data_IF_237285326661
#
_entry.id   IF_237285326661
#
_cell.length_a   1.000
_cell.length_b   1.000
_cell.length_c   1.000
_cell.angle_alpha   90.00
_cell.angle_beta   90.00
_cell.angle_gamma   90.00
#
_symmetry.space_group_name_H-M   'P 1'
#
loop_
_entity.id
_entity.type
_entity.pdbx_description
1 polymer ?
#
# COMPACT_ATOMS: atom_id res chain seq x y z
N UNK A 1 -12.04 -1.85 -15.90
CA UNK A 1 -12.58 -2.93 -14.84
C UNK A 1 -12.52 -1.75 -13.58
N UNK A 2 -13.70 -1.25 -12.53
CA UNK A 2 -13.86 -0.54 -11.93
C UNK A 2 -13.08 -0.93 -10.65
N UNK A 3 -13.37 0.09 -9.85
CA UNK A 3 -12.56 -0.36 -8.26
C UNK A 3 -13.69 -1.43 -7.53
N UNK A 4 -14.84 -1.21 -7.55
CA UNK A 4 -16.29 -1.91 -7.35
C UNK A 4 -15.78 -3.28 -7.76
N UNK A 5 -15.44 -3.55 -8.94
CA UNK A 5 -15.51 -5.19 -9.76
C UNK A 5 -14.40 -5.58 -9.33
N UNK A 6 -13.00 -4.82 -8.94
CA UNK A 6 -11.65 -5.30 -7.97
C UNK A 6 -12.02 -5.72 -6.99
N UNK A 7 -12.77 -4.91 -6.04
CA UNK A 7 -13.33 -5.26 -4.55
C UNK A 7 -13.94 -6.61 -4.89
N UNK A 8 -15.19 -7.03 -5.59
CA UNK A 8 -15.94 -7.95 -5.44
C UNK A 8 -15.18 -9.43 -6.17
N UNK A 9 -14.06 -8.50 -6.50
CA UNK A 9 -13.10 -9.96 -6.85
C UNK A 9 -12.33 -10.32 -5.86
N UNK A 10 -11.32 -9.63 -5.24
CA UNK A 10 -10.36 -9.20 -4.47
C UNK A 10 -10.76 -9.39 -3.08
N UNK A 11 -11.30 -8.42 -2.58
CA UNK A 11 -12.72 -8.30 -1.60
C UNK A 11 -12.18 -6.47 -1.10
N UNK A 12 -12.06 -6.27 -0.18
CA UNK A 12 -11.79 -4.60 -0.10
C UNK A 12 -10.12 -4.77 0.76
N UNK A 13 -9.56 -3.42 -0.54
CA UNK A 13 -8.41 -2.85 0.05
C UNK A 13 -8.13 -3.12 1.57
N UNK A 14 -6.48 -2.93 1.93
CA UNK A 14 -6.03 -2.62 3.12
C UNK A 14 -5.94 -1.37 3.15
N UNK A 15 -5.46 -0.52 2.20
CA UNK A 15 -4.92 0.83 2.23
C UNK A 15 -5.53 1.52 0.94
N UNK A 16 -6.25 2.68 1.18
CA UNK A 16 -6.87 3.33 -0.29
C UNK A 16 -6.15 4.62 -0.38
N UNK A 17 -5.41 5.34 -1.01
CA UNK A 17 -5.31 6.76 -1.56
C UNK A 17 -5.62 7.25 -2.86
N UNK A 18 -6.04 8.33 -1.99
CA UNK A 18 -6.67 9.28 -3.41
C UNK A 18 -6.30 10.39 -3.20
N UNK A 19 -5.55 10.65 -4.62
CA UNK A 19 -4.56 11.83 -4.77
C UNK A 19 -4.83 12.47 -6.18
N UNK A 20 -4.18 13.39 -6.18
CA UNK A 20 -4.10 14.30 -7.99
C UNK A 20 -2.66 13.93 -8.02
N UNK A 21 -2.84 13.85 -9.20
CA UNK A 21 -1.53 13.47 -10.22
C UNK A 21 -1.12 14.97 -10.17
N UNK A 22 0.79 15.12 -9.84
CA UNK A 22 0.77 16.91 -10.06
C UNK A 22 1.34 17.25 -11.37
N UNK A 23 0.89 18.43 -11.67
CA UNK A 23 0.98 19.10 -13.26
C UNK A 23 2.15 18.53 -13.77
N UNK A 24 3.48 18.47 -13.72
CA UNK A 24 4.37 18.08 -14.12
C UNK A 24 4.90 17.00 -14.12
N UNK A 25 3.69 16.07 -13.56
CA UNK A 25 4.33 14.41 -13.58
C UNK A 25 4.19 13.57 -15.21
N UNK A 26 5.48 13.31 -15.25
CA UNK A 26 5.40 11.95 -16.34
C UNK A 26 4.93 10.81 -15.81
N UNK A 27 4.57 10.79 -14.71
CA UNK A 27 4.25 9.27 -14.23
C UNK A 27 3.18 8.61 -15.27
N UNK A 28 1.87 9.56 -15.11
CA UNK A 28 0.61 8.63 -15.45
C UNK A 28 0.88 8.84 -17.38
N UNK A 29 2.02 8.97 -17.73
CA UNK A 29 2.07 9.09 -19.46
C UNK A 29 3.23 8.34 -19.81
N UNK A 30 3.32 7.45 -18.49
CA UNK A 30 4.86 5.84 -18.92
C UNK A 30 3.22 5.16 -19.88
N UNK A 31 4.26 3.76 -20.82
CA UNK A 31 3.54 3.27 -21.39
C UNK A 31 3.10 2.07 -21.21
N UNK A 32 3.47 1.54 -19.77
CA UNK A 32 2.47 0.40 -18.73
C UNK A 32 1.37 0.75 -18.31
N UNK A 33 0.63 1.63 -18.54
CA UNK A 33 -0.30 2.32 -18.12
C UNK A 33 -1.55 2.15 -19.37
N UNK A 34 -2.31 1.57 -18.53
CA UNK A 34 -3.51 0.79 -20.08
C UNK A 34 -4.08 2.31 -20.25
N UNK A 35 -4.60 3.12 -19.02
CA UNK A 35 -5.30 4.42 -19.61
C UNK A 35 -4.21 5.33 -18.95
N UNK A 36 -3.93 6.32 -20.15
CA UNK A 36 -3.04 7.55 -19.37
C UNK A 36 -3.96 8.54 -18.10
N UNK A 37 -2.83 9.20 -17.68
CA UNK A 37 -3.31 9.69 -16.40
C UNK A 37 -2.29 11.50 -16.63
N UNK A 38 -3.37 12.82 -16.91
CA UNK A 38 -2.63 13.81 -16.86
C UNK A 38 -2.22 14.43 -15.70
N UNK A 39 -1.21 15.51 -15.51
CA UNK A 39 -1.30 16.34 -14.38
C UNK A 39 -2.68 16.90 -13.87
N UNK A 40 -2.72 16.99 -12.68
CA UNK A 40 -4.12 17.68 -12.43
C UNK A 40 -5.19 16.86 -12.32
N UNK A 41 -5.42 15.49 -13.22
CA UNK A 41 -5.92 14.67 -12.93
C UNK A 41 -6.04 13.48 -11.73
N UNK A 42 -7.37 13.44 -11.18
CA UNK A 42 -7.72 12.63 -9.92
C UNK A 42 -6.89 10.92 -10.21
N UNK A 43 -6.34 10.46 -9.13
CA UNK A 43 -5.95 9.02 -9.40
C UNK A 43 -6.11 8.41 -7.84
N UNK A 44 -6.78 7.01 -8.10
CA UNK A 44 -6.72 6.36 -6.78
C UNK A 44 -5.66 4.84 -7.10
N UNK A 45 -5.42 4.87 -5.74
CA UNK A 45 -4.49 3.77 -5.27
C UNK A 45 -5.14 2.46 -4.36
N UNK A 46 -5.02 1.72 -4.42
CA UNK A 46 -5.35 0.51 -3.76
C UNK A 46 -3.74 -0.19 -3.65
N UNK A 47 -4.05 -0.69 -1.76
CA UNK A 47 -2.84 -1.94 -1.87
C UNK A 47 -3.43 -2.84 -1.04
N UNK A 48 -3.27 -4.00 -1.42
CA UNK A 48 -3.61 -5.42 -0.95
C UNK A 48 -2.96 -5.91 -0.72
N UNK A 49 -2.63 -6.58 0.83
CA UNK A 49 -1.33 -7.50 1.17
C UNK A 49 -1.61 -8.66 1.88
N UNK A 50 -1.22 -9.68 1.29
CA UNK A 50 -1.04 -11.40 1.36
C UNK A 50 0.39 -11.69 1.95
N UNK A 51 0.25 -12.69 2.51
CA UNK A 51 1.42 -13.84 3.40
C UNK A 51 2.58 -13.37 2.31
N UNK A 52 2.87 -13.03 0.57
CA UNK A 52 4.18 -13.46 -0.04
C UNK A 52 3.99 -11.94 -0.63
N UNK A 53 3.07 -11.27 -1.17
CA UNK A 53 3.24 -10.28 -1.93
C UNK A 53 2.45 -9.14 -1.10
N UNK A 54 2.40 -8.11 -1.85
CA UNK A 54 2.24 -6.69 -1.86
C UNK A 54 1.53 -6.00 -3.06
N UNK A 55 -0.07 -6.03 -3.59
CA UNK A 55 -0.71 -5.62 -4.51
C UNK A 55 -0.77 -4.34 -4.69
N UNK A 56 -0.39 -3.66 -6.00
CA UNK A 56 -0.64 -2.05 -5.76
C UNK A 56 -1.17 -1.90 -7.07
N UNK A 57 -2.57 -1.33 -6.97
CA UNK A 57 -3.71 -0.98 -7.97
C UNK A 57 -3.85 0.46 -8.25
N UNK A 58 -3.96 0.52 -9.24
CA UNK A 58 -4.10 2.24 -9.76
C UNK A 58 -5.42 2.44 -10.73
N UNK A 59 -5.97 3.41 -10.36
CA UNK A 59 -7.23 3.39 -11.41
C UNK A 59 -6.92 5.20 -11.58
N UNK A 60 -7.22 4.95 -13.31
CA UNK A 60 -7.64 6.21 -13.54
C UNK A 60 -9.08 6.80 -13.98
N UNK A 61 -9.15 7.97 -14.38
CA UNK A 61 -10.71 8.76 -14.60
C UNK A 61 -10.95 9.33 -16.26
N UNK A 62 -10.74 8.71 -17.33
CA UNK A 62 -10.56 9.30 -18.66
C UNK A 62 -11.85 9.53 -19.04
N UNK A 63 -12.93 9.04 -18.55
CA UNK A 63 -14.24 9.68 -18.63
C UNK A 63 -15.35 9.79 -17.50
N UNK A 64 -14.99 10.26 -16.14
CA UNK A 64 -15.45 10.60 -15.10
C UNK A 64 -16.12 9.13 -14.51
N UNK A 65 -15.13 8.01 -15.07
CA UNK A 65 -15.47 6.58 -14.52
C UNK A 65 -14.13 6.29 -14.04
N UNK A 66 -14.02 5.14 -12.89
CA UNK A 66 -12.80 5.01 -12.39
C UNK A 66 -12.58 3.40 -12.63
N UNK A 67 -11.17 3.28 -13.99
CA UNK A 67 -10.62 2.47 -14.70
C UNK A 67 -9.42 1.78 -13.86
N UNK A 68 -8.93 0.49 -13.87
CA UNK A 68 -7.88 -0.48 -13.79
C UNK A 68 -6.98 0.21 -14.46
N UNK A 69 -5.51 0.88 -14.10
CA UNK A 69 -4.83 1.40 -14.89
C UNK A 69 -3.06 0.44 -15.16
N UNK A 70 -3.36 0.61 -13.89
CA UNK A 70 -2.05 -0.65 -13.56
C UNK A 70 -2.03 -1.18 -12.15
N UNK A 71 -1.38 -2.46 -12.14
CA UNK A 71 -1.56 -3.58 -11.20
C UNK A 71 -0.14 -3.99 -10.80
N UNK A 72 0.17 -3.95 -9.88
CA UNK A 72 1.87 -4.48 -9.67
C UNK A 72 1.93 -5.00 -8.96
N UNK A 73 2.92 -6.51 -9.02
CA UNK A 73 2.64 -7.51 -7.78
C UNK A 73 4.16 -7.07 -7.11
N UNK A 74 4.42 -6.95 -5.72
CA UNK A 74 6.06 -6.45 -4.89
C UNK A 74 6.00 -7.77 -4.46
N UNK A 75 7.58 -8.20 -4.24
CA UNK A 75 7.42 -8.76 -2.69
C UNK A 75 7.08 -8.35 -1.52
N UNK A 76 6.83 -9.54 -0.51
CA UNK A 76 6.35 -8.79 0.99
C UNK A 76 7.27 -7.44 1.32
N UNK A 77 6.51 -6.43 1.59
CA UNK A 77 7.01 -5.59 2.66
C UNK A 77 7.54 -4.42 2.36
N UNK A 78 7.42 -4.57 0.49
CA UNK A 78 7.93 -3.31 -0.23
C UNK A 78 7.17 -2.20 -0.50
N UNK A 79 6.12 -2.22 -0.01
CA UNK A 79 5.15 -0.96 0.51
C UNK A 79 5.27 -0.42 1.88
N UNK A 80 5.96 0.39 1.71
CA UNK A 80 6.21 1.26 3.03
C UNK A 80 5.17 1.70 3.71
N UNK A 81 4.84 0.91 4.82
CA UNK A 81 3.36 1.47 5.57
C UNK A 81 4.04 2.89 6.05
N UNK A 82 3.58 3.71 5.91
CA UNK A 82 3.32 5.10 6.80
C UNK A 82 3.26 5.03 8.01
N UNK A 83 4.57 4.81 8.81
CA UNK A 83 4.61 5.18 10.31
C UNK A 83 4.00 4.44 11.52
N UNK A 84 4.29 3.42 11.35
CA UNK A 84 4.51 2.79 13.59
C UNK A 84 5.79 2.62 13.22
N UNK A 85 6.78 3.10 13.74
CA UNK A 85 7.95 2.59 14.18
C UNK A 85 8.03 1.21 15.40
N UNK A 86 7.57 0.13 14.70
CA UNK A 86 7.60 -1.21 15.91
C UNK A 86 8.90 -1.14 17.19
N UNK A 87 8.44 -1.50 18.05
CA UNK A 87 9.15 -0.74 19.59
C UNK A 87 10.70 -1.63 18.96
N UNK A 88 11.20 -0.39 19.88
CA UNK A 88 12.76 -1.13 20.58
C UNK A 88 12.62 -2.12 21.20
N UNK A 89 13.02 -3.48 20.87
CA UNK A 89 13.10 -4.56 21.42
C UNK A 89 14.53 -4.20 22.08
N UNK A 90 14.34 -3.91 23.51
CA UNK A 90 15.85 -3.89 24.07
C UNK A 90 15.80 -5.48 24.84
N UNK A 91 16.25 -6.24 24.14
CA UNK A 91 17.46 -7.55 24.47
C UNK A 91 18.03 -7.12 25.49
N UNK A 92 18.59 -7.50 26.44
CA UNK A 92 19.43 -7.96 27.87
C UNK A 92 19.24 -6.71 28.27
N UNK A 93 19.61 -6.90 30.11
CA UNK A 93 20.44 -7.92 31.21
C UNK A 93 19.71 -8.99 32.00
N UNK A 94 19.90 -9.77 32.02
CA UNK A 94 19.62 -10.84 33.12
C UNK A 94 20.47 -10.80 34.24
N UNK A 95 20.12 -10.50 35.74
CA UNK A 95 19.97 -10.44 36.79
C UNK A 95 19.60 -11.54 38.08
N UNK A 96 20.29 -12.30 38.33
CA UNK A 96 18.83 -13.57 39.19
C UNK A 96 19.71 -12.84 40.59
N UNK A 97 19.28 -14.06 41.41
CA UNK A 97 19.83 -13.44 42.98
C UNK A 97 18.44 -12.47 43.40
N UNK A 98 18.02 -13.00 44.76
CA UNK A 98 17.90 -14.23 45.22
C UNK A 98 16.97 -14.37 46.33
N UNK A 99 15.54 -15.73 46.27
CA UNK A 99 14.99 -15.85 47.79
C UNK A 99 15.77 -15.79 48.75
N UNK A 100 15.56 -15.67 49.29
CA UNK A 100 15.89 -15.78 50.91
C UNK A 100 14.77 -16.28 52.12
N UNK A 101 14.73 -16.99 52.33
CA UNK A 101 13.71 -17.91 53.23
C UNK A 101 14.44 -18.47 54.32
N UNK A 102 13.90 -18.68 55.75
CA UNK A 102 14.42 -19.39 56.64
C UNK A 102 15.60 -19.10 57.91
N UNK A 103 15.53 -18.89 58.80
CA UNK A 103 16.35 -18.64 60.35
C UNK A 103 15.41 -18.46 61.38
#
# INVERSE_FOLDING_TARGET
MSPSDVSAIVGPPQEITDCTLPDDSGWGLQDSLHYKIRGGEPVLQWTYLDHEHDYVVWFAKPIDEWLLTLCLTLPRGMVSRGGAADPVATHSSTSPQQKTEIG
#
